data_IF_750537524444
#
_entry.id   IF_750537524444
#
_cell.length_a   1.000
_cell.length_b   1.000
_cell.length_c   1.000
_cell.angle_alpha   90.00
_cell.angle_beta   90.00
_cell.angle_gamma   90.00
#
_symmetry.space_group_name_H-M   'P 1'
#
loop_
_entity.id
_entity.type
_entity.pdbx_description
1 polymer ?
#
# COMPACT_ATOMS: atom_id res chain seq x y z
N UNK A 1 9.73 7.14 9.90
CA UNK A 1 10.43 6.46 7.86
C UNK A 1 9.60 5.64 7.71
N UNK A 2 9.01 4.21 8.02
CA UNK A 2 8.51 3.21 7.52
C UNK A 2 7.06 3.91 6.86
N UNK A 3 6.07 4.95 8.63
CA UNK A 3 5.32 4.94 7.57
C UNK A 3 4.73 6.41 6.73
N UNK A 4 5.81 6.87 6.72
CA UNK A 4 5.86 8.32 5.78
C UNK A 4 6.05 7.73 4.49
N UNK A 5 7.11 6.64 4.34
CA UNK A 5 7.14 6.05 3.03
C UNK A 5 6.02 5.11 2.72
N UNK A 6 5.12 4.18 3.17
CA UNK A 6 4.21 2.76 2.96
C UNK A 6 3.17 3.86 2.97
N UNK A 7 2.86 4.56 4.00
CA UNK A 7 1.28 5.00 4.20
C UNK A 7 0.99 6.62 3.69
N UNK A 8 2.19 7.46 3.73
CA UNK A 8 2.27 8.98 2.82
C UNK A 8 1.95 8.73 1.93
N UNK A 9 3.68 8.61 1.39
CA UNK A 9 3.38 8.10 0.17
C UNK A 9 2.74 7.20 -1.02
N UNK A 10 2.49 6.02 -0.23
CA UNK A 10 2.21 5.00 -0.77
C UNK A 10 1.03 5.14 -1.21
N UNK A 11 -0.13 5.48 -0.33
CA UNK A 11 -1.39 5.51 -0.09
C UNK A 11 -1.99 6.59 -1.21
N UNK A 12 -1.14 7.93 -0.95
CA UNK A 12 -1.14 9.21 -1.74
C UNK A 12 -0.83 8.81 -2.81
N UNK A 13 0.24 7.88 -3.51
CA UNK A 13 0.18 7.48 -5.37
C UNK A 13 -1.08 6.42 -5.04
N UNK A 14 -1.50 5.22 -4.46
CA UNK A 14 -2.71 4.43 -4.83
C UNK A 14 -4.21 5.38 -5.12
N UNK A 15 -4.25 6.54 -4.13
CA UNK A 15 -5.26 7.16 -4.51
C UNK A 15 -5.26 7.50 -5.55
N UNK A 16 -3.62 8.42 -5.96
CA UNK A 16 -3.88 8.81 -7.16
C UNK A 16 -4.27 7.99 -8.26
N UNK A 17 -3.84 6.59 -8.24
CA UNK A 17 -4.24 5.50 -9.56
C UNK A 17 -5.47 4.89 -8.98
N UNK A 18 -6.00 4.65 -8.39
CA UNK A 18 -7.44 4.57 -7.96
C UNK A 18 -8.22 5.71 -8.79
N UNK A 19 -8.43 7.22 -8.49
CA UNK A 19 -8.56 8.41 -9.72
C UNK A 19 -8.30 7.93 -10.77
N UNK A 20 -7.36 7.56 -11.39
CA UNK A 20 -7.29 7.11 -12.87
C UNK A 20 -7.48 6.12 -13.72
N UNK A 21 -7.40 5.10 -12.61
CA UNK A 21 -7.67 3.59 -13.65
C UNK A 21 -8.48 2.98 -12.73
N UNK A 22 -9.15 3.40 -11.83
CA UNK A 22 -10.48 2.61 -11.10
C UNK A 22 -10.19 2.19 -9.37
N UNK A 23 -11.04 1.46 -8.64
CA UNK A 23 -10.20 0.78 -7.72
C UNK A 23 -10.00 -0.59 -8.34
N UNK A 24 -10.45 -1.34 -8.95
CA UNK A 24 -10.39 -2.40 -9.04
C UNK A 24 -8.94 -2.81 -10.21
N UNK A 25 -8.38 -2.07 -10.83
CA UNK A 25 -7.13 -2.01 -11.86
C UNK A 25 -6.08 -1.42 -10.75
N UNK A 26 -6.42 -0.53 -10.26
CA UNK A 26 -5.32 0.40 -8.80
C UNK A 26 -5.22 -0.94 -8.12
N UNK A 27 -6.03 -1.51 -7.80
CA UNK A 27 -6.28 -3.06 -6.56
C UNK A 27 -5.54 -4.01 -7.05
N UNK A 28 -5.39 -4.52 -8.41
CA UNK A 28 -4.58 -5.75 -9.33
C UNK A 28 -3.03 -4.77 -9.31
N UNK A 29 -3.14 -3.50 -9.97
CA UNK A 29 -1.56 -3.41 -9.91
C UNK A 29 -0.73 -2.98 -8.89
N UNK A 30 -1.59 -2.90 -7.48
CA UNK A 30 -0.87 -2.66 -5.86
C UNK A 30 -0.51 -4.46 -5.72
N UNK A 31 -1.30 -5.27 -5.98
CA UNK A 31 -0.82 -6.58 -5.68
C UNK A 31 0.91 -6.72 -5.96
N UNK A 32 1.59 -5.79 -6.67
CA UNK A 32 2.63 -5.98 -7.37
C UNK A 32 3.76 -5.89 -6.16
N UNK A 33 3.12 -6.08 -4.77
CA UNK A 33 3.93 -5.24 -4.09
C UNK A 33 4.27 -6.35 -3.21
N UNK A 34 3.86 -7.31 -3.06
CA UNK A 34 4.47 -8.63 -2.54
C UNK A 34 5.44 -9.19 -3.43
N UNK A 35 5.67 -9.34 -4.91
CA UNK A 35 7.08 -9.20 -6.08
C UNK A 35 7.91 -8.02 -5.52
N UNK A 36 8.08 -7.17 -5.61
CA UNK A 36 8.69 -6.45 -4.83
C UNK A 36 9.47 -6.46 -3.38
N UNK A 37 8.24 -6.76 -2.19
CA UNK A 37 9.07 -7.22 -1.31
C UNK A 37 9.74 -8.00 -1.08
N UNK A 38 9.29 -9.34 -2.31
CA UNK A 38 10.42 -10.52 -2.38
C UNK A 38 11.69 -10.25 -2.77
N UNK A 39 11.54 -9.06 -3.76
CA UNK A 39 12.72 -8.79 -4.95
C UNK A 39 14.06 -8.06 -3.87
N UNK A 40 13.14 -6.83 -2.89
CA UNK A 40 14.06 -6.21 -1.91
C UNK A 40 14.87 -6.96 -0.83
N UNK A 41 13.84 -8.04 -0.70
CA UNK A 41 14.06 -8.79 0.75
C UNK A 41 15.28 -9.71 0.08
N UNK A 42 15.29 -10.08 -1.05
CA UNK A 42 16.53 -10.63 -1.12
C UNK A 42 18.29 -9.79 -1.44
N UNK A 43 17.82 -8.62 -1.94
CA UNK A 43 18.85 -7.96 -2.67
C UNK A 43 19.41 -6.89 -1.43
N UNK A 44 18.62 -6.72 -0.65
CA UNK A 44 18.69 -5.74 0.74
C UNK A 44 18.70 -6.20 2.22
N UNK A 45 18.53 -7.51 2.30
CA UNK A 45 18.56 -8.24 3.46
C UNK A 45 18.98 -9.74 3.13
N UNK A 46 19.52 -9.96 1.94
CA UNK A 46 20.08 -11.43 1.99
C UNK A 46 19.12 -12.39 1.90
N UNK A 47 17.86 -12.33 2.43
CA UNK A 47 17.28 -13.11 2.48
C UNK A 47 17.01 -14.20 0.90
N UNK A 48 16.44 -15.38 1.63
CA UNK A 48 16.91 -16.52 0.57
C UNK A 48 15.44 -16.72 -0.01
N UNK A 49 15.29 -16.19 -1.33
CA UNK A 49 14.56 -16.52 -2.49
C UNK A 49 13.63 -17.64 -2.50
N UNK A 50 12.79 -18.29 -2.20
CA UNK A 50 12.52 -19.93 -2.28
C UNK A 50 11.91 -19.69 -3.29
N UNK A 51 11.58 -20.72 -4.61
CA UNK A 51 11.38 -20.63 -5.34
C UNK A 51 9.61 -20.95 -5.40
N UNK A 52 9.20 -20.83 -4.74
CA UNK A 52 7.86 -20.43 -4.11
C UNK A 52 7.68 -18.87 -4.55
N UNK A 53 8.44 -18.53 -3.74
CA UNK A 53 8.04 -17.03 -3.78
C UNK A 53 8.53 -16.41 -5.16
N UNK A 54 9.56 -17.03 -6.16
CA UNK A 54 9.74 -16.68 -6.95
C UNK A 54 8.76 -17.09 -8.31
N UNK A 55 8.60 -17.91 -7.96
CA UNK A 55 7.08 -18.59 -9.29
C UNK A 55 5.83 -17.85 -8.47
N UNK A 56 5.56 -17.42 -7.74
CA UNK A 56 4.13 -16.73 -6.78
C UNK A 56 4.41 -15.07 -7.20
N UNK A 57 5.65 -14.43 -7.13
CA UNK A 57 5.53 -13.04 -7.72
C UNK A 57 5.46 -13.08 -9.34
N UNK A 58 6.24 -14.03 -9.95
CA UNK A 58 6.18 -14.18 -11.18
C UNK A 58 4.63 -14.72 -12.04
N UNK A 59 3.57 -15.60 -11.20
CA UNK A 59 2.36 -15.27 -11.78
C UNK A 59 1.56 -13.79 -11.43
N UNK A 60 1.88 -13.55 -9.89
CA UNK A 60 1.46 -11.91 -9.79
C UNK A 60 1.51 -11.12 -10.76
N UNK A 61 2.82 -11.19 -11.33
CA UNK A 61 3.00 -10.09 -12.47
C UNK A 61 2.27 -10.41 -13.61
N UNK A 62 2.10 -11.90 -13.74
CA UNK A 62 1.59 -11.83 -15.27
C UNK A 62 0.22 -11.75 -15.14
N UNK A 63 -0.77 -12.16 -13.95
CA UNK A 63 -2.24 -11.96 -13.85
C UNK A 63 -2.39 -10.56 -13.95
N UNK A 64 -1.43 -9.45 -13.72
CA UNK A 64 -1.45 -8.29 -13.29
C UNK A 64 -1.31 -7.54 -14.75
N UNK A 65 -0.32 -7.97 -15.64
CA UNK A 65 -0.16 -7.86 -17.02
C UNK A 65 -1.40 -8.08 -17.66
N UNK A 66 -1.85 -9.41 -17.56
CA UNK A 66 -3.26 -9.58 -18.11
C UNK A 66 -4.43 -9.04 -17.64
N UNK A 67 -4.68 -8.65 -16.65
CA UNK A 67 -5.82 -7.88 -15.87
C UNK A 67 -5.50 -5.86 -16.82
N UNK A 68 -4.70 -5.84 -17.07
CA UNK A 68 -4.12 -4.48 -17.18
C UNK A 68 -4.99 -4.77 -18.90
N UNK A 69 -4.00 -5.65 -19.47
CA UNK A 69 -4.70 -5.36 -21.02
C UNK A 69 -5.79 -6.44 -21.65
N UNK A 70 -5.94 -7.00 -20.76
CA UNK A 70 -7.61 -7.93 -21.19
C UNK A 70 -8.62 -6.91 -20.50
N UNK A 71 -8.87 -6.29 -19.40
CA UNK A 71 -9.38 -5.56 -18.56
C UNK A 71 -10.52 -4.42 -19.16
N UNK A 72 -10.09 -4.39 -21.12
CA UNK A 72 -10.58 -3.37 -21.72
C UNK A 72 -11.91 -3.89 -22.03
N UNK A 73 -13.13 -4.20 -21.27
CA UNK A 73 -14.21 -4.27 -21.48
C UNK A 73 -15.01 -2.96 -21.24
N UNK A 74 -15.45 -2.05 -21.80
CA UNK A 74 -16.06 -0.85 -21.38
C UNK A 74 -17.63 -1.36 -21.08
N UNK A 75 -18.54 -2.34 -21.22
CA UNK A 75 -19.82 -2.50 -20.64
C UNK A 75 -19.69 -3.04 -19.42
N UNK A 76 -18.93 -2.90 -18.08
CA UNK A 76 -18.89 -3.03 -17.05
C UNK A 76 -18.60 -2.17 -16.11
N UNK A 77 -18.22 -0.76 -16.39
CA UNK A 77 -17.88 0.32 -16.26
C UNK A 77 -19.27 0.75 -15.02
N UNK A 78 -19.30 0.56 -14.04
CA UNK A 78 -20.21 1.58 -12.89
C UNK A 78 -19.91 3.04 -13.48
N UNK A 79 -21.10 3.86 -13.37
CA UNK A 79 -21.05 5.56 -13.68
C UNK A 79 -20.07 5.98 -12.63
N UNK A 80 -19.21 5.67 -11.68
CA UNK A 80 -18.06 5.94 -10.52
C UNK A 80 -17.05 5.70 -10.84
N UNK A 81 -16.83 4.84 -12.03
CA UNK A 81 -15.62 4.02 -12.62
C UNK A 81 -14.72 4.77 -13.87
N UNK A 82 -15.34 5.91 -14.20
CA UNK A 82 -15.16 7.41 -15.67
C UNK A 82 -13.44 7.33 -15.19
N UNK A 83 -12.71 6.57 -15.89
CA UNK A 83 -11.26 7.04 -16.09
C UNK A 83 -11.37 8.38 -16.89
N UNK A 84 -10.55 8.81 -15.09
CA UNK A 84 -10.04 10.62 -15.05
C UNK A 84 -8.66 10.56 -15.58
N UNK A 85 -8.36 10.91 -16.48
CA UNK A 85 -6.70 10.77 -16.59
C UNK A 85 -6.04 9.86 -17.66
N UNK A 86 -4.76 9.69 -17.66
CA UNK A 86 -3.92 9.30 -18.22
C UNK A 86 -3.50 7.92 -17.73
N UNK A 87 -3.46 6.91 -18.40
CA UNK A 87 -3.83 5.61 -18.26
C UNK A 87 -2.00 5.40 -17.67
N UNK A 88 -1.40 6.27 -18.65
CA UNK A 88 0.34 5.73 -17.87
C UNK A 88 0.75 6.22 -16.59
N UNK A 89 0.01 7.25 -16.33
CA UNK A 89 0.33 7.97 -14.84
C UNK A 89 -0.27 7.29 -13.88
N UNK A 90 -1.63 6.93 -14.24
CA UNK A 90 -2.48 6.16 -13.24
C UNK A 90 -1.74 4.80 -12.39
N UNK A 91 -0.83 3.99 -14.28
CA UNK A 91 0.28 2.60 -13.53
C UNK A 91 1.72 3.03 -12.89
N UNK A 92 1.71 4.29 -13.87
CA UNK A 92 3.10 4.70 -12.81
C UNK A 92 2.84 5.26 -11.13
N UNK A 93 1.78 5.17 -11.20
CA UNK A 93 1.24 5.77 -9.30
C UNK A 93 1.09 4.57 -8.54
N UNK A 94 0.62 3.62 -9.56
CA UNK A 94 -0.30 2.22 -8.68
C UNK A 94 1.45 2.14 -8.46
N UNK A 95 2.15 1.60 -9.24
CA UNK A 95 3.33 1.16 -9.35
C UNK A 95 4.25 1.91 -8.10
N UNK A 96 4.77 3.12 -8.12
CA UNK A 96 4.84 3.81 -6.91
C UNK A 96 4.62 3.37 -5.40
N UNK A 97 2.86 3.12 -5.31
CA UNK A 97 2.40 2.76 -4.31
C UNK A 97 2.87 1.36 -3.84
N UNK A 98 3.06 0.46 -5.02
CA UNK A 98 3.38 -1.06 -4.63
C UNK A 98 5.29 -1.01 -4.03
N UNK A 99 5.40 -0.15 -4.49
CA UNK A 99 6.99 0.05 -4.34
C UNK A 99 7.60 0.60 -3.34
N UNK A 100 6.69 1.81 -2.54
CA UNK A 100 6.89 2.23 -1.14
C UNK A 100 5.93 1.57 -0.43
N UNK A 101 5.01 0.95 -0.74
CA UNK A 101 5.10 -0.20 0.02
C UNK A 101 5.70 -1.48 1.10
N UNK A 102 6.33 -2.09 -0.51
CA UNK A 102 7.38 -2.71 -0.27
C UNK A 102 8.69 -2.28 1.25
N UNK A 103 8.92 -1.00 0.35
CA UNK A 103 10.09 -0.28 1.18
C UNK A 103 10.00 0.05 2.60
N UNK A 104 8.91 0.64 3.14
CA UNK A 104 8.38 -0.23 4.35
C UNK A 104 8.15 -0.96 4.95
N UNK A 105 7.68 -1.82 4.06
CA UNK A 105 8.08 -2.88 4.97
C UNK A 105 9.69 -3.33 5.04
N UNK A 106 10.74 -3.57 4.61
CA UNK A 106 11.77 -3.70 4.40
C UNK A 106 12.85 -2.55 5.36
N UNK A 107 12.21 -1.42 5.31
CA UNK A 107 12.78 -0.52 6.62
C UNK A 107 11.79 -1.29 8.27
N UNK A 108 10.74 -2.00 8.05
CA UNK A 108 9.95 -1.93 9.34
C UNK A 108 10.82 -3.22 9.85
N UNK A 109 11.77 -4.07 8.74
CA UNK A 109 11.73 -5.64 9.51
C UNK A 109 12.85 -5.71 10.27
N UNK A 110 14.09 -4.73 10.22
CA UNK A 110 14.85 -4.75 11.20
C UNK A 110 14.54 -4.57 12.52
N UNK A 111 13.33 -3.81 12.47
CA UNK A 111 12.98 -3.30 14.58
C UNK A 111 12.29 -4.13 14.58
N UNK A 112 11.52 -4.91 13.88
CA UNK A 112 10.31 -6.39 14.28
C UNK A 112 10.96 -7.70 14.26
N UNK A 113 12.26 -7.84 13.46
CA UNK A 113 13.15 -8.99 13.88
C UNK A 113 13.64 -8.93 14.65
N UNK A 114 14.27 -8.04 16.31
CA UNK A 114 15.14 -7.52 17.33
C UNK A 114 16.49 -8.19 16.67
N UNK A 115 16.84 -7.50 15.19
CA UNK A 115 18.00 -7.84 14.50
C UNK A 115 18.96 -6.44 15.41
N UNK A 116 17.68 -5.33 15.71
CA UNK A 116 18.69 -3.85 15.57
C UNK A 116 18.80 -3.77 17.33
N UNK A 117 19.77 -4.24 18.03
CA UNK A 117 20.01 -3.88 19.27
C UNK A 117 19.16 -4.69 20.86
N UNK A 118 18.29 -5.44 20.42
CA UNK A 118 18.00 -6.24 21.87
C UNK A 118 15.90 -5.52 22.22
N UNK A 119 15.89 -4.91 21.41
CA UNK A 119 14.54 -4.52 21.72
C UNK A 119 13.60 -4.75 20.88
N UNK A 120 12.67 -5.50 21.43
CA UNK A 120 11.76 -6.60 20.88
C UNK A 120 10.34 -5.08 21.44
N UNK A 121 10.29 -4.35 19.94
CA UNK A 121 9.19 -3.23 19.67
C UNK A 121 7.73 -3.99 19.49
N UNK A 122 6.78 -3.45 20.30
CA UNK A 122 5.41 -4.03 20.40
C UNK A 122 5.18 -3.82 19.00
N UNK A 123 3.78 -4.38 18.05
CA UNK A 123 3.83 -4.77 16.81
C UNK A 123 2.60 -3.69 16.68
N UNK A 124 1.49 -3.23 17.88
CA UNK A 124 0.06 -2.79 18.28
C UNK A 124 1.16 -1.05 18.10
N UNK A 125 1.58 -1.46 19.26
CA UNK A 125 2.59 -0.11 19.38
C UNK A 125 3.12 0.42 18.10
N UNK A 126 4.05 -0.23 16.97
CA UNK A 126 4.60 -0.03 15.74
C UNK A 126 3.90 0.85 15.04
N UNK A 127 2.66 0.26 14.47
CA UNK A 127 1.30 0.47 13.57
C UNK A 127 1.12 1.61 14.43
N UNK A 128 0.57 1.66 15.60
CA UNK A 128 -0.06 2.91 16.02
C UNK A 128 0.73 4.37 15.77
N UNK A 129 2.09 4.14 15.60
CA UNK A 129 2.97 5.12 15.70
C UNK A 129 3.34 5.88 14.20
N UNK A 130 3.13 4.32 13.54
CA UNK A 130 3.22 4.41 11.68
C UNK A 130 1.83 5.40 11.12
N UNK A 131 0.73 4.76 11.65
CA UNK A 131 -0.20 5.50 11.12
C UNK A 131 -0.55 6.34 11.85
N UNK A 132 -0.26 7.03 12.99
CA UNK A 132 -0.50 8.77 13.22
C UNK A 132 0.63 9.53 12.51
N UNK A 133 2.01 8.95 12.36
CA UNK A 133 3.01 10.06 11.46
C UNK A 133 2.31 9.92 10.33
N UNK A 134 1.60 9.08 9.60
CA UNK A 134 1.35 9.73 8.53
C UNK A 134 -0.08 10.36 8.21
N UNK A 135 -1.10 9.89 9.54
CA UNK A 135 -2.05 10.69 9.61
C UNK A 135 -1.65 12.07 9.39
N UNK A 136 -0.97 12.20 11.01
CA UNK A 136 -0.14 14.11 10.57
C UNK A 136 0.56 14.31 9.56
N UNK A 137 1.08 13.54 8.67
CA UNK A 137 1.41 14.06 7.19
C UNK A 137 0.46 14.65 6.48
N UNK A 138 -0.62 14.12 6.07
CA UNK A 138 -2.17 13.84 5.19
C UNK A 138 -2.18 14.93 5.82
N UNK A 139 -2.41 15.72 7.00
CA UNK A 139 -3.49 16.70 8.04
C UNK A 139 -2.73 17.94 7.61
N UNK A 140 -1.31 17.69 7.35
CA UNK A 140 -0.01 18.85 7.54
C UNK A 140 -0.47 19.51 5.35
N UNK A 141 -0.28 18.71 4.79
CA UNK A 141 -0.79 18.25 3.17
C UNK A 141 -2.17 19.42 3.09
N UNK A 142 -3.12 18.94 3.76
CA UNK A 142 -4.38 19.43 4.24
C UNK A 142 -4.21 21.21 4.60
N UNK A 143 -3.80 20.96 5.87
CA UNK A 143 -4.00 22.47 5.85
C UNK A 143 -3.27 23.30 5.55
N UNK A 144 -1.81 23.33 4.85
CA UNK A 144 -1.20 23.77 3.43
C UNK A 144 -1.71 23.76 2.25
N UNK A 145 -3.03 23.55 2.43
CA UNK A 145 -4.28 23.69 0.91
C UNK A 145 -3.45 23.23 -0.40
N UNK A 146 -2.24 22.40 -0.55
CA UNK A 146 -1.75 21.50 -1.42
C UNK A 146 -2.44 20.53 -1.94
N UNK A 147 -2.76 20.85 -2.79
CA UNK A 147 -3.93 19.72 -3.86
C UNK A 147 -5.23 19.56 -3.85
N UNK A 148 -6.22 19.02 -4.76
CA UNK A 148 -7.41 19.54 -5.21
C UNK A 148 -8.44 18.70 -3.56
N UNK A 149 -8.07 18.28 -2.54
CA UNK A 149 -8.56 17.81 -1.16
C UNK A 149 -9.32 18.48 -0.26
N UNK A 150 -10.06 19.80 -1.33
CA UNK A 150 -11.15 20.84 -0.49
C UNK A 150 -12.42 20.05 -1.24
N UNK A 151 -12.78 18.82 0.04
CA UNK A 151 -14.13 18.36 -0.24
C UNK A 151 -15.13 19.69 0.04
N UNK A 152 -16.06 19.74 -1.32
CA UNK A 152 -16.96 20.28 -1.43
C UNK A 152 -17.77 20.72 -0.40
N UNK A 153 -18.32 19.43 -0.11
CA UNK A 153 -19.83 19.34 0.78
C UNK A 153 -18.82 18.52 1.85
N UNK A 154 -18.88 18.93 3.13
CA UNK A 154 -19.00 17.83 4.15
C UNK A 154 -19.15 16.46 4.75
N UNK A 155 -18.60 15.15 4.89
CA UNK A 155 -18.95 14.35 4.96
C UNK A 155 -20.22 13.79 5.60
N UNK A 156 -21.19 12.89 5.30
CA UNK A 156 -22.25 12.75 6.26
C UNK A 156 -21.37 11.84 7.22
N UNK A 157 -22.55 11.89 8.38
CA UNK A 157 -22.02 10.97 9.57
C UNK A 157 -21.76 9.65 8.90
N UNK A 158 -22.92 8.70 8.28
CA UNK A 158 -22.75 7.53 7.61
C UNK A 158 -21.42 7.51 7.09
N UNK A 159 -20.48 8.51 6.42
CA UNK A 159 -19.69 7.90 5.50
C UNK A 159 -18.70 8.16 6.42
N UNK A 160 -18.77 9.00 7.81
CA UNK A 160 -17.62 8.97 8.48
C UNK A 160 -16.95 7.54 9.24
N UNK A 161 -18.74 7.17 9.52
CA UNK A 161 -18.27 5.65 10.12
C UNK A 161 -18.05 4.51 9.33
N UNK A 162 -18.44 4.65 8.35
CA UNK A 162 -17.93 3.81 7.24
C UNK A 162 -16.42 3.87 7.01
N UNK A 163 -16.02 5.04 6.60
CA UNK A 163 -14.36 4.99 7.15
C UNK A 163 -13.54 4.69 7.80
N UNK A 164 -14.24 5.31 9.15
CA UNK A 164 -13.27 5.02 10.34
C UNK A 164 -13.18 3.50 10.48
N UNK A 165 -14.46 2.30 9.94
CA UNK A 165 -14.64 1.33 10.23
C UNK A 165 -13.55 0.62 9.82
N UNK A 166 -13.89 0.88 8.27
CA UNK A 166 -12.68 0.80 6.79
C UNK A 166 -11.27 0.62 7.29
N UNK A 167 -11.05 2.16 8.10
CA UNK A 167 -9.40 2.77 8.73
C UNK A 167 -9.13 1.57 9.68
N UNK A 168 -9.82 1.51 10.43
CA UNK A 168 -10.07 0.80 11.61
C UNK A 168 -9.69 -0.65 11.08
N UNK A 169 -10.22 -1.85 10.53
CA UNK A 169 -9.91 -2.95 9.87
C UNK A 169 -8.93 -3.00 9.22
N UNK A 170 -8.59 -2.37 7.78
CA UNK A 170 -7.65 -2.07 7.21
C UNK A 170 -5.94 -1.17 7.79
N UNK A 171 -6.13 -0.61 8.29
CA UNK A 171 -4.69 0.27 8.45
C UNK A 171 -4.77 -0.27 10.31
N UNK A 172 -5.59 -0.25 10.94
CA UNK A 172 -5.29 -0.49 12.49
C UNK A 172 -5.00 -2.24 12.44
N UNK A 173 -5.87 -3.00 12.25
CA UNK A 173 -5.31 -4.60 12.31
C UNK A 173 -4.85 -5.15 11.37
N UNK A 174 -4.64 -4.86 10.35
CA UNK A 174 -4.23 -4.91 8.87
C UNK A 174 -2.53 -4.80 9.24
N UNK A 175 -2.00 -3.28 9.38
CA UNK A 175 -1.11 -3.05 9.33
C UNK A 175 -0.59 -4.04 10.74
N UNK A 176 -1.38 -3.90 11.92
CA UNK A 176 -0.61 -4.82 13.19
C UNK A 176 -0.34 -6.47 12.59
N UNK A 177 -0.83 -6.96 11.73
CA UNK A 177 -0.77 -8.26 11.31
C UNK A 177 0.33 -8.65 10.35
N UNK A 178 0.34 -7.12 9.43
CA UNK A 178 1.89 -7.25 8.89
C UNK A 178 2.91 -7.21 9.47
N UNK A 179 2.91 -5.96 10.84
CA UNK A 179 4.04 -6.37 11.51
C UNK A 179 4.13 -7.73 12.18
N UNK A 180 3.46 -8.07 13.16
CA UNK A 180 3.28 -9.46 13.56
C UNK A 180 4.12 -10.33 12.33
N UNK A 181 3.93 -10.43 11.71
CA UNK A 181 4.20 -11.58 10.52
C UNK A 181 5.71 -11.12 10.39
N UNK A 182 6.44 -9.80 9.70
CA UNK A 182 7.14 -9.37 10.01
C UNK A 182 8.05 -10.26 11.16
N UNK A 183 7.63 -10.64 12.30
CA UNK A 183 8.55 -10.80 13.69
C UNK A 183 9.43 -12.00 13.11
N UNK A 184 8.64 -13.26 12.47
CA UNK A 184 8.91 -14.58 12.09
C UNK A 184 9.15 -14.94 10.75
N UNK A 185 8.51 -13.96 9.90
CA UNK A 185 8.29 -14.83 8.34
C UNK A 185 9.44 -13.55 7.92
N UNK A 186 9.74 -14.02 6.58
CA UNK A 186 10.80 -12.93 5.71
C UNK A 186 9.72 -11.85 4.53
N UNK A 187 10.69 -11.14 4.27
CA UNK A 187 9.77 -9.93 3.65
C UNK A 187 9.16 -10.39 2.83
N UNK A 188 9.39 -11.16 1.59
CA UNK A 188 8.86 -12.16 0.67
C UNK A 188 7.77 -12.87 0.70
N UNK A 189 7.66 -12.96 2.08
CA UNK A 189 6.17 -14.19 2.69
C UNK A 189 5.73 -13.10 3.61
N UNK A 190 5.73 -11.93 3.96
CA UNK A 190 4.89 -11.30 4.27
C UNK A 190 4.04 -10.12 3.36
#
# INVERSE_FOLDING_TARGET
VSGLVGIFIGDTALFGAVQRLGPRRASVLFATHAAFSAALGFVVLGERMVLQAALGGALTIAGVMSAIVLGRHKEDQHAWETDHGSLRLGVTLGLVAALSQAASTLIAKPVMSAQAGGFVVDPVAASAVRVSVACAAHYLILWLGVGAARAHQPPTTRVLLQTALNGFVGMGLGMTFILMALRKGDVGMV
#
